data_IF_317366500186
#
_entry.id   IF_317366500186
#
_cell.length_a   1.000
_cell.length_b   1.000
_cell.length_c   1.000
_cell.angle_alpha   90.00
_cell.angle_beta   90.00
_cell.angle_gamma   90.00
#
_symmetry.space_group_name_H-M   'P 1'
#
loop_
_entity.id
_entity.type
_entity.pdbx_description
1 polymer ?
#
# COMPACT_ATOMS: atom_id res chain seq x y z
N UNK A 1 11.16 6.29 17.83
CA UNK A 1 10.09 7.33 16.94
C UNK A 1 8.88 6.91 17.82
N UNK A 2 8.02 7.86 18.40
CA UNK A 2 7.09 8.34 19.21
C UNK A 2 5.86 8.87 18.81
N UNK A 3 4.37 9.15 18.74
CA UNK A 3 3.66 10.10 17.86
C UNK A 3 3.60 10.91 18.93
N UNK A 4 2.77 10.75 20.38
CA UNK A 4 2.72 11.28 21.28
C UNK A 4 3.53 12.59 21.79
N UNK A 5 2.46 13.91 21.43
CA UNK A 5 2.21 15.11 21.32
C UNK A 5 2.60 15.94 20.49
N UNK A 6 2.74 15.07 18.90
CA UNK A 6 2.97 15.39 17.99
C UNK A 6 2.08 15.65 16.77
N UNK A 7 2.01 16.22 16.00
CA UNK A 7 1.51 16.62 14.61
C UNK A 7 1.91 15.48 13.25
N UNK A 8 1.01 14.56 13.10
CA UNK A 8 1.52 13.77 12.50
C UNK A 8 0.96 13.74 10.90
N UNK A 9 1.49 13.84 9.83
CA UNK A 9 1.20 13.59 8.30
C UNK A 9 1.40 12.42 8.15
N UNK A 10 0.05 11.65 7.11
CA UNK A 10 0.64 10.35 6.81
C UNK A 10 -0.58 10.51 5.25
N UNK A 11 1.46 10.56 4.12
CA UNK A 11 1.12 10.73 2.91
C UNK A 11 0.45 9.38 1.92
N UNK A 12 -0.83 9.05 1.83
CA UNK A 12 -1.73 8.17 1.05
C UNK A 12 -2.95 7.77 1.20
N UNK A 13 -3.63 7.17 0.61
CA UNK A 13 -5.40 6.91 1.01
C UNK A 13 -5.36 5.58 1.20
N UNK A 14 -4.62 4.90 1.36
CA UNK A 14 -4.89 3.13 1.41
C UNK A 14 -5.17 2.70 2.69
N UNK A 15 -4.76 1.60 3.21
CA UNK A 15 -5.06 0.56 4.36
C UNK A 15 -3.99 1.49 5.34
N UNK A 16 -3.35 0.68 4.55
CA UNK A 16 -1.64 1.06 5.37
C UNK A 16 -1.91 2.68 5.98
N UNK A 17 -2.14 3.76 5.64
CA UNK A 17 -2.31 5.29 5.49
C UNK A 17 -3.51 4.92 7.03
N UNK A 18 -4.53 4.09 7.01
CA UNK A 18 -5.14 4.14 8.11
C UNK A 18 -4.66 3.47 9.24
N UNK A 19 -4.01 2.50 9.14
CA UNK A 19 -3.02 2.03 10.34
C UNK A 19 -2.22 2.82 10.81
N UNK A 20 -1.40 3.66 9.84
CA UNK A 20 -0.31 5.03 10.26
C UNK A 20 -1.13 6.02 10.93
N UNK A 21 -2.52 6.37 11.10
CA UNK A 21 -3.07 7.48 11.71
C UNK A 21 -3.94 6.21 12.56
N UNK A 22 -4.32 5.42 12.89
CA UNK A 22 -4.58 4.46 14.56
C UNK A 22 -3.75 4.80 15.44
N UNK A 23 -2.27 4.23 14.70
CA UNK A 23 -1.36 3.82 15.51
C UNK A 23 -0.63 5.08 16.40
N UNK A 24 -0.78 6.23 15.09
CA UNK A 24 -0.27 7.84 15.82
C UNK A 24 -1.53 8.37 16.72
N UNK A 25 -2.64 8.27 16.69
CA UNK A 25 -3.81 8.41 18.17
C UNK A 25 -3.41 8.03 19.22
N UNK A 26 -3.21 6.42 18.36
CA UNK A 26 -3.23 5.56 20.23
C UNK A 26 -2.18 5.74 20.91
N UNK A 27 -0.65 6.48 20.18
CA UNK A 27 0.63 7.09 20.53
C UNK A 27 0.21 8.22 20.47
N UNK A 28 -0.58 8.97 21.10
CA UNK A 28 -0.99 10.38 22.05
C UNK A 28 -1.11 11.37 20.66
N UNK A 29 -0.81 11.31 19.80
CA UNK A 29 -0.57 12.50 18.65
C UNK A 29 -1.68 13.49 18.71
N UNK A 30 -1.29 14.61 18.59
CA UNK A 30 -2.62 15.80 19.18
C UNK A 30 -3.19 16.05 18.06
N UNK A 31 -2.29 15.44 16.45
CA UNK A 31 -3.01 15.98 15.58
C UNK A 31 -2.40 14.82 14.50
N UNK A 32 -3.40 14.42 13.36
CA UNK A 32 -2.59 13.70 12.34
C UNK A 32 -3.79 13.91 11.22
N UNK A 33 -3.14 14.58 9.98
CA UNK A 33 -3.78 14.73 9.09
C UNK A 33 -3.35 13.99 7.65
N UNK A 34 -4.15 12.86 6.83
CA UNK A 34 -3.99 12.22 5.54
C UNK A 34 -4.74 13.21 4.54
N UNK A 35 -3.29 13.14 3.92
CA UNK A 35 -3.24 13.54 2.60
C UNK A 35 -3.12 12.12 1.27
N UNK A 36 -4.62 12.71 0.80
CA UNK A 36 -4.83 11.47 -0.78
C UNK A 36 -4.51 12.30 -1.37
N UNK A 37 -3.87 12.20 -2.87
CA UNK A 37 -3.83 12.88 -3.89
C UNK A 37 -4.99 12.48 -4.90
N UNK A 38 -6.13 11.51 -4.66
CA UNK A 38 -7.04 11.32 -5.34
C UNK A 38 -8.15 11.99 -5.05
N UNK A 39 -9.03 12.57 -6.15
CA UNK A 39 -10.92 12.98 -5.85
C UNK A 39 -10.96 12.77 -4.47
N UNK A 40 -11.73 13.45 -4.00
CA UNK A 40 -12.48 12.91 -2.44
C UNK A 40 -13.50 12.12 -2.99
N UNK A 41 -13.98 10.60 -2.77
CA UNK A 41 -15.11 10.03 -3.55
C UNK A 41 -16.10 10.45 -2.83
N UNK A 42 -17.40 10.12 -4.20
CA UNK A 42 -18.90 10.38 -3.64
C UNK A 42 -18.88 10.04 -2.17
N UNK A 43 -19.85 10.46 -1.16
CA UNK A 43 -20.99 10.08 -0.15
C UNK A 43 -21.24 8.88 -0.14
N UNK A 44 -21.90 8.72 -1.39
CA UNK A 44 -23.29 7.93 -1.94
C UNK A 44 -22.33 7.33 -3.09
N UNK A 45 -22.65 5.69 -3.36
CA UNK A 45 -22.44 5.17 -4.41
C UNK A 45 -23.36 5.12 -5.44
N UNK A 46 -23.14 5.36 -6.88
CA UNK A 46 -24.57 4.60 -7.78
C UNK A 46 -24.27 3.29 -8.10
N UNK A 47 -25.13 2.76 -7.19
CA UNK A 47 -25.47 0.92 -7.20
C UNK A 47 -25.46 0.42 -8.33
N UNK A 48 -26.79 1.34 -9.25
CA UNK A 48 -26.67 1.02 -10.65
C UNK A 48 -25.39 0.89 -11.78
N UNK A 49 -24.64 1.93 -11.23
CA UNK A 49 -23.69 2.10 -12.24
C UNK A 49 -22.16 1.27 -12.02
N UNK A 50 -22.36 0.83 -10.47
CA UNK A 50 -21.32 -0.20 -10.87
C UNK A 50 -21.29 -1.68 -10.20
N UNK A 51 -22.49 -1.87 -9.84
CA UNK A 51 -22.66 -3.83 -9.60
C UNK A 51 -22.46 -4.19 -11.12
N UNK A 52 -21.92 -5.62 -10.89
CA UNK A 52 -21.23 -5.94 -9.76
C UNK A 52 -19.93 -5.69 -9.18
N UNK A 53 -19.74 -4.57 -9.71
CA UNK A 53 -18.00 -4.01 -8.90
C UNK A 53 -17.86 -3.64 -7.76
N UNK A 54 -16.70 -3.30 -7.16
CA UNK A 54 -16.92 -2.57 -6.04
C UNK A 54 -16.94 -1.27 -6.32
N UNK A 55 -17.89 -0.70 -5.84
CA UNK A 55 -18.35 1.04 -5.48
C UNK A 55 -17.12 2.02 -5.16
N UNK A 56 -16.98 2.82 -5.78
CA UNK A 56 -16.03 3.75 -5.23
C UNK A 56 -17.06 5.10 -4.70
N UNK A 57 -16.41 5.11 -3.20
CA UNK A 57 -17.52 5.98 -2.13
C UNK A 57 -16.66 6.09 -1.00
N UNK A 58 -16.99 7.82 -0.33
CA UNK A 58 -16.12 8.03 0.88
C UNK A 58 -16.46 6.69 1.79
N UNK A 59 -15.39 6.21 2.09
CA UNK A 59 -15.44 5.28 3.10
C UNK A 59 -14.26 5.98 4.16
N UNK A 60 -15.01 5.78 5.78
CA UNK A 60 -13.86 6.50 7.03
C UNK A 60 -13.77 5.26 7.98
N UNK A 61 -12.73 4.68 7.59
CA UNK A 61 -12.37 3.73 8.95
C UNK A 61 -12.12 4.33 10.46
N UNK A 62 -12.12 3.21 11.50
CA UNK A 62 -12.40 3.89 12.78
C UNK A 62 -11.37 4.43 12.68
N UNK A 63 -10.11 4.29 12.68
CA UNK A 63 -8.79 4.93 12.56
C UNK A 63 -8.96 7.04 11.73
N UNK A 64 -9.54 6.74 10.96
CA UNK A 64 -10.10 7.93 10.35
C UNK A 64 -11.12 8.38 11.26
N UNK A 65 -12.00 7.93 11.51
CA UNK A 65 -13.13 8.18 12.69
C UNK A 65 -12.83 8.98 13.60
N UNK A 66 -11.23 8.62 14.46
CA UNK A 66 -10.72 8.95 15.62
C UNK A 66 -10.40 10.65 15.20
N UNK A 67 -10.59 11.19 14.91
CA UNK A 67 -10.29 12.73 14.18
C UNK A 67 -9.14 13.22 13.38
N UNK A 68 -8.92 12.44 12.89
CA UNK A 68 -8.07 12.54 10.94
C UNK A 68 -8.84 13.58 10.30
N UNK A 69 -8.11 14.60 10.14
CA UNK A 69 -8.33 15.66 9.01
C UNK A 69 -7.70 15.06 7.93
N UNK A 70 -8.75 14.65 6.74
CA UNK A 70 -8.00 14.47 5.16
C UNK A 70 -8.25 15.45 4.31
N UNK A 71 -7.20 15.58 3.90
CA UNK A 71 -7.42 16.66 2.20
C UNK A 71 -6.94 15.38 0.93
N UNK A 72 -7.39 15.52 0.02
CA UNK A 72 -7.81 15.19 -1.35
C UNK A 72 -7.20 16.02 -2.40
N UNK A 73 -7.15 15.44 -3.17
CA UNK A 73 -6.40 16.06 -4.33
C UNK A 73 -4.97 17.60 -3.51
N UNK A 74 -4.19 16.27 -3.01
CA UNK A 74 -3.40 17.31 -3.01
C UNK A 74 -2.15 16.20 -2.62
N UNK A 75 -0.63 16.93 -3.54
CA UNK A 75 0.67 16.32 -3.34
C UNK A 75 1.38 16.95 -2.69
N UNK A 76 2.17 16.28 -2.27
CA UNK A 76 3.53 16.20 -1.29
C UNK A 76 4.38 16.68 -2.10
N UNK A 77 5.17 17.75 -1.95
CA UNK A 77 6.31 18.52 -2.85
C UNK A 77 7.42 18.41 -2.15
N UNK A 78 7.62 19.17 -0.82
CA UNK A 78 8.73 18.60 0.09
C UNK A 78 8.56 18.44 1.50
N UNK A 79 9.56 18.08 1.87
CA UNK A 79 9.61 17.94 3.57
C UNK A 79 10.66 19.02 4.07
N UNK A 80 9.85 20.12 4.83
CA UNK A 80 10.53 21.23 5.47
C UNK A 80 11.06 20.48 6.66
N UNK A 81 12.50 20.69 7.39
CA UNK A 81 12.80 20.52 8.77
C UNK A 81 14.32 21.65 8.64
N UNK A 82 14.38 21.74 9.92
CA UNK A 82 15.80 22.67 10.94
C UNK A 82 15.97 22.03 11.66
N UNK A 83 17.72 21.56 11.68
CA UNK A 83 18.68 20.80 12.56
C UNK A 83 17.91 19.18 12.46
N UNK A 84 17.76 18.58 10.92
CA UNK A 84 17.61 17.66 11.08
C UNK A 84 16.14 16.64 11.08
N UNK A 85 15.14 17.81 11.92
CA UNK A 85 13.66 17.59 12.64
C UNK A 85 12.57 17.98 11.20
N UNK A 86 11.70 17.38 11.46
CA UNK A 86 10.83 17.69 10.52
C UNK A 86 9.98 18.95 11.07
N UNK A 87 9.99 20.05 10.58
CA UNK A 87 8.85 21.08 10.78
C UNK A 87 7.35 21.35 9.93
N UNK A 88 7.23 20.81 8.52
CA UNK A 88 6.28 21.15 8.12
C UNK A 88 6.22 20.48 6.78
N UNK A 89 5.25 19.97 5.87
CA UNK A 89 5.18 19.25 4.84
C UNK A 89 4.62 20.33 3.58
N UNK A 90 5.14 20.71 2.47
CA UNK A 90 5.05 21.21 1.46
C UNK A 90 3.92 20.96 0.83
N UNK A 91 2.91 21.50 0.08
CA UNK A 91 1.93 20.84 -0.61
C UNK A 91 1.29 21.24 -1.48
N UNK A 92 0.79 20.82 -1.86
CA UNK A 92 -0.27 21.79 -3.21
C UNK A 92 -1.67 20.63 -4.03
N UNK A 93 -2.56 21.61 -4.22
CA UNK A 93 -3.46 21.18 -5.05
C UNK A 93 -2.74 20.70 -6.46
N UNK A 94 -3.65 19.39 -6.70
CA UNK A 94 -3.55 18.92 -8.22
C UNK A 94 -4.83 18.57 -9.38
N UNK A 95 -4.56 18.60 -10.18
CA UNK A 95 -5.63 18.60 -10.76
C UNK A 95 -6.21 16.76 -11.56
N UNK A 96 -6.99 16.91 -12.42
CA UNK A 96 -7.70 15.75 -12.40
C UNK A 96 -6.49 14.58 -13.02
N UNK A 97 -5.95 15.12 -13.48
CA UNK A 97 -4.51 14.44 -13.77
C UNK A 97 -3.36 13.97 -12.80
N UNK A 98 -3.89 14.10 -11.66
CA UNK A 98 -2.74 14.26 -10.33
C UNK A 98 -1.48 15.33 -10.52
N UNK A 99 -1.69 16.01 -11.85
CA UNK A 99 -0.58 16.99 -11.96
C UNK A 99 -0.76 18.59 -10.71
N UNK A 100 0.45 18.79 -10.11
CA UNK A 100 0.40 19.81 -9.13
C UNK A 100 0.02 21.48 -9.52
N UNK A 101 -0.68 21.77 -9.40
CA UNK A 101 -1.05 23.12 -9.87
C UNK A 101 -0.48 24.68 -9.67
N UNK A 102 -0.25 25.35 -10.00
CA UNK A 102 0.97 26.01 -10.01
C UNK A 102 0.00 27.58 -8.97
N UNK A 103 0.45 27.89 -8.11
CA UNK A 103 0.25 28.65 -7.14
C UNK A 103 -0.52 28.32 -6.09
N UNK A 104 -1.30 27.34 -5.70
CA UNK A 104 -1.89 25.97 -4.54
C UNK A 104 -0.51 25.58 -3.63
N UNK A 105 0.13 26.18 -3.59
CA UNK A 105 1.08 25.75 -2.20
C UNK A 105 0.97 26.20 -1.10
N UNK A 106 0.54 25.12 -0.34
CA UNK A 106 0.63 25.76 0.91
C UNK A 106 1.27 24.52 2.29
N UNK A 107 1.74 24.92 3.13
CA UNK A 107 2.69 24.34 4.44
C UNK A 107 1.64 23.60 5.76
N UNK A 108 1.85 22.73 5.57
CA UNK A 108 1.16 21.38 6.76
C UNK A 108 2.21 21.41 8.23
N UNK A 109 2.02 22.06 9.11
CA UNK A 109 2.83 21.69 10.06
C UNK A 109 3.03 20.09 10.57
N UNK A 110 4.31 19.85 11.05
CA UNK A 110 4.46 18.23 10.85
C UNK A 110 5.71 17.72 11.80
N UNK A 111 5.28 17.38 12.73
CA UNK A 111 6.21 16.90 13.64
C UNK A 111 7.13 15.56 12.99
N UNK A 112 6.04 14.56 12.42
CA UNK A 112 6.65 13.36 12.17
C UNK A 112 5.77 13.32 10.90
N UNK A 113 6.00 12.76 9.61
CA UNK A 113 5.64 12.05 8.63
C UNK A 113 5.68 10.80 8.29
N UNK A 114 4.44 9.50 7.60
CA UNK A 114 4.56 8.32 7.38
C UNK A 114 4.33 8.68 5.96
N UNK A 115 5.03 7.69 4.91
CA UNK A 115 4.89 7.36 3.89
C UNK A 115 4.28 6.23 3.74
N UNK A 116 2.88 6.27 3.36
CA UNK A 116 2.13 5.31 2.82
C UNK A 116 1.86 5.26 1.56
N UNK A 117 2.38 5.11 0.77
CA UNK A 117 2.01 5.36 -0.89
C UNK A 117 2.03 3.74 -1.50
N UNK A 118 2.06 3.06 -0.52
CA UNK A 118 2.07 1.46 -0.94
C UNK A 118 3.90 1.20 -1.12
N UNK A 119 3.83 0.05 -1.69
CA UNK A 119 5.46 -1.32 -1.98
C UNK A 119 5.43 -1.43 -3.23
N UNK A 120 6.64 -1.23 -3.80
CA UNK A 120 6.97 -2.10 -5.51
C UNK A 120 7.61 -3.01 -5.27
N UNK A 121 7.41 -3.84 -4.78
CA UNK A 121 7.71 -5.38 -4.68
C UNK A 121 8.30 -5.24 -3.30
N UNK A 122 9.19 -6.98 -3.55
CA UNK A 122 9.86 -7.32 -2.66
C UNK A 122 11.31 -6.90 -2.96
N UNK A 123 12.08 -6.60 -1.63
CA UNK A 123 13.44 -5.85 -1.29
C UNK A 123 14.07 -6.82 -2.33
N UNK A 124 15.12 -5.80 -2.25
CA UNK A 124 16.41 -6.89 -3.44
C UNK A 124 17.37 -7.58 -2.46
N UNK A 125 17.00 -7.16 -1.13
CA UNK A 125 17.99 -8.23 -0.01
C UNK A 125 17.60 -9.68 0.30
N UNK A 126 18.48 -9.75 1.14
CA UNK A 126 18.25 -11.42 2.00
C UNK A 126 18.01 -12.73 0.94
N UNK A 127 17.26 -13.20 0.95
CA UNK A 127 16.93 -14.52 0.36
C UNK A 127 16.83 -14.49 -1.17
N UNK A 128 16.20 -13.41 -1.28
CA UNK A 128 15.94 -12.81 -2.76
C UNK A 128 17.33 -12.47 -3.65
N UNK A 129 18.45 -11.76 -2.81
CA UNK A 129 19.05 -11.12 -2.86
C UNK A 129 20.02 -12.49 -3.36
N UNK A 130 20.04 -13.29 -2.54
CA UNK A 130 21.48 -14.38 -2.41
C UNK A 130 21.13 -15.50 -3.89
N UNK A 131 19.77 -14.97 -4.14
CA UNK A 131 19.30 -15.98 -5.26
C UNK A 131 19.44 -15.09 -6.59
N UNK A 132 19.22 -13.78 -6.68
CA UNK A 132 20.07 -13.05 -7.85
C UNK A 132 18.76 -13.29 -9.13
N UNK A 133 20.17 -13.45 -9.69
CA UNK A 133 19.50 -13.66 -11.28
C UNK A 133 19.40 -15.05 -11.73
N UNK A 134 19.22 -16.04 -10.77
CA UNK A 134 18.38 -17.54 -10.88
C UNK A 134 16.88 -17.36 -10.39
N UNK A 135 16.59 -16.30 -9.77
CA UNK A 135 15.20 -16.06 -9.14
C UNK A 135 14.36 -15.00 -10.55
N UNK A 136 13.62 -15.84 -11.82
CA UNK A 136 13.00 -14.62 -12.61
C UNK A 136 12.17 -13.55 -12.10
N UNK A 137 12.50 -12.59 -12.17
CA UNK A 137 11.18 -11.41 -11.75
C UNK A 137 10.56 -10.30 -12.86
N UNK A 138 9.45 -9.96 -12.62
CA UNK A 138 8.68 -9.27 -13.21
C UNK A 138 8.48 -8.34 -12.62
N UNK A 139 8.55 -6.78 -13.70
CA UNK A 139 7.89 -5.73 -13.61
C UNK A 139 6.41 -5.17 -13.73
N UNK A 140 5.38 -5.15 -13.27
CA UNK A 140 4.10 -5.19 -13.45
C UNK A 140 4.12 -3.92 -13.80
N UNK A 141 2.77 -3.15 -14.59
CA UNK A 141 2.25 -2.24 -14.92
C UNK A 141 2.08 -0.84 -13.99
N UNK A 142 2.47 -1.00 -12.86
CA UNK A 142 2.51 -0.48 -12.00
C UNK A 142 4.38 -0.06 -11.11
N UNK A 143 5.02 -0.78 -12.02
CA UNK A 143 6.57 -0.87 -11.51
C UNK A 143 6.71 -1.40 -10.34
N UNK A 144 6.25 -2.41 -10.36
CA UNK A 144 6.31 -3.36 -9.05
C UNK A 144 6.85 -4.39 -9.32
N UNK A 145 7.91 -5.09 -8.58
CA UNK A 145 8.78 -6.01 -8.63
C UNK A 145 8.81 -7.12 -7.80
N UNK A 146 7.96 -8.18 -8.70
CA UNK A 146 7.50 -9.77 -8.06
C UNK A 146 7.79 -10.89 -8.75
N UNK A 147 7.43 -11.61 -8.13
CA UNK A 147 8.34 -13.48 -8.21
C UNK A 147 7.54 -13.78 -9.50
N UNK A 148 8.61 -14.37 -10.85
CA UNK A 148 7.35 -15.01 -11.72
C UNK A 148 7.31 -16.41 -11.04
N UNK A 149 5.95 -16.70 -10.99
CA UNK A 149 5.18 -17.85 -10.59
C UNK A 149 3.65 -17.82 -11.33
N UNK A 150 3.58 -19.05 -11.88
CA UNK A 150 1.85 -19.05 -12.79
C UNK A 150 0.80 -19.59 -11.43
N UNK A 151 -0.40 -19.10 -11.41
CA UNK A 151 -1.42 -19.55 -10.90
C UNK A 151 -2.10 -21.07 -11.22
N UNK A 152 -1.15 -21.78 -11.67
CA UNK A 152 -1.22 -23.27 -12.09
C UNK A 152 -0.51 -24.48 -11.18
N UNK A 153 0.67 -24.06 -11.01
CA UNK A 153 2.05 -24.57 -10.34
C UNK A 153 2.52 -23.98 -9.23
N UNK A 154 2.67 -22.49 -9.10
CA UNK A 154 3.21 -21.37 -8.34
C UNK A 154 4.46 -21.47 -8.33
N UNK A 155 5.41 -22.65 -9.02
CA UNK A 155 6.87 -22.44 -9.49
C UNK A 155 7.53 -21.30 -9.94
N UNK A 156 8.52 -21.04 -9.11
CA UNK A 156 9.86 -20.20 -10.22
C UNK A 156 10.76 -20.52 -11.10
N UNK A 157 11.48 -19.84 -11.30
CA UNK A 157 12.56 -20.07 -12.07
C UNK A 157 13.55 -21.37 -11.00
N UNK A 158 13.41 -21.26 -9.93
CA UNK A 158 14.53 -22.02 -9.07
C UNK A 158 13.92 -23.43 -8.74
N UNK A 159 14.28 -24.64 -8.74
CA UNK A 159 13.83 -25.91 -8.73
C UNK A 159 13.23 -26.00 -7.16
N UNK A 160 12.48 -26.55 -7.21
CA UNK A 160 11.70 -26.57 -5.39
C UNK A 160 11.34 -25.40 -4.52
N UNK A 161 11.22 -24.20 -5.50
CA UNK A 161 10.74 -23.09 -4.84
C UNK A 161 9.74 -22.17 -5.31
N UNK A 162 8.52 -21.91 -4.74
CA UNK A 162 7.21 -21.85 -5.27
C UNK A 162 7.28 -20.51 -4.53
N UNK A 163 6.07 -19.79 -5.27
CA UNK A 163 6.16 -18.34 -4.86
C UNK A 163 4.66 -17.97 -4.55
N UNK A 164 3.76 -17.24 -3.72
CA UNK A 164 2.32 -16.87 -3.56
C UNK A 164 2.02 -15.84 -2.55
N UNK A 165 0.90 -14.86 -3.26
CA UNK A 165 0.65 -14.02 -1.95
C UNK A 165 1.34 -12.62 -2.75
N UNK A 166 1.84 -11.79 -1.85
CA UNK A 166 1.79 -10.35 -2.29
C UNK A 166 3.42 -10.15 -3.26
N UNK A 167 4.21 -10.87 -2.55
CA UNK A 167 5.34 -11.71 -3.64
C UNK A 167 5.36 -11.92 -4.87
N UNK A 168 4.13 -12.90 -5.28
CA UNK A 168 4.27 -13.24 -6.71
C UNK A 168 3.18 -11.90 -7.62
N UNK A 169 1.81 -11.76 -6.28
CA UNK A 169 0.72 -10.90 -6.81
C UNK A 169 1.29 -9.09 -6.97
N UNK A 170 1.74 -8.93 -5.79
CA UNK A 170 1.79 -7.79 -5.63
C UNK A 170 0.54 -7.71 -4.76
N UNK A 171 0.95 -6.29 -4.04
CA UNK A 171 0.08 -5.86 -3.04
C UNK A 171 -1.67 -6.01 -3.27
N UNK A 172 -2.15 -7.27 -2.22
CA UNK A 172 -3.28 -7.25 -2.60
C UNK A 172 -4.32 -7.69 -1.44
N UNK A 173 -5.32 -8.06 -1.21
CA UNK A 173 -5.85 -8.24 -0.08
C UNK A 173 -5.63 -9.84 0.59
N UNK A 174 -5.72 -10.38 1.76
CA UNK A 174 -5.28 -10.94 2.42
C UNK A 174 -5.93 -12.41 2.20
N UNK A 175 -7.40 -12.47 1.38
CA UNK A 175 -7.90 -13.80 0.85
C UNK A 175 -7.54 -14.35 -0.07
N UNK A 176 -6.47 -12.96 -1.08
CA UNK A 176 -5.60 -13.43 -2.31
C UNK A 176 -4.46 -14.67 -1.69
N UNK A 177 -3.93 -13.73 -0.51
CA UNK A 177 -2.84 -14.09 0.08
C UNK A 177 -2.82 -16.28 0.21
N UNK A 178 -4.42 -15.86 1.10
CA UNK A 178 -5.05 -17.36 1.98
C UNK A 178 -5.44 -18.29 0.46
N UNK A 179 -5.93 -17.52 -1.03
CA UNK A 179 -5.72 -18.45 -1.63
C UNK A 179 -4.86 -19.04 -2.28
N UNK A 180 -3.87 -18.05 -2.83
CA UNK A 180 -2.60 -18.52 -3.61
C UNK A 180 -1.38 -19.51 -2.66
N UNK A 181 -1.84 -19.23 -1.28
CA UNK A 181 -0.86 -20.17 -0.67
C UNK A 181 -1.62 -21.76 -0.64
N UNK A 182 -2.75 -22.20 -0.35
CA UNK A 182 -3.39 -22.85 -0.54
C UNK A 182 -3.45 -23.75 -1.67
N UNK A 183 -3.06 -23.06 -3.41
CA UNK A 183 -2.98 -23.35 -4.67
C UNK A 183 -1.61 -23.87 -4.75
N UNK A 184 -0.20 -23.23 -3.89
CA UNK A 184 0.98 -23.23 -4.25
C UNK A 184 1.14 -24.47 -2.71
N UNK A 185 0.48 -24.39 -1.65
CA UNK A 185 0.87 -25.90 -0.87
C UNK A 185 0.02 -27.03 -1.58
N UNK A 186 -0.73 -27.28 -2.32
CA UNK A 186 -1.12 -28.08 -3.52
C UNK A 186 -0.48 -28.46 -4.34
N UNK A 187 0.22 -27.83 -4.87
CA UNK A 187 1.37 -27.87 -6.41
C UNK A 187 2.43 -28.27 -5.71
N UNK A 188 3.32 -27.98 -4.40
CA UNK A 188 4.05 -28.46 -3.63
C UNK A 188 4.02 -29.80 -3.55
N UNK A 189 2.49 -30.14 -2.65
CA UNK A 189 2.44 -31.21 -2.33
C UNK A 189 2.59 -32.63 -3.58
N UNK A 190 1.59 -32.11 -4.79
CA UNK A 190 1.88 -33.33 -6.00
C UNK A 190 3.51 -33.25 -6.74
N UNK A 191 4.21 -32.03 -6.34
CA UNK A 191 5.49 -32.17 -6.74
C UNK A 191 6.34 -32.94 -6.11
N UNK A 192 6.11 -33.18 -4.36
CA UNK A 192 7.06 -34.16 -3.80
C UNK A 192 6.34 -35.30 -3.68
N UNK A 193 4.87 -35.99 -4.09
CA UNK A 193 4.48 -37.40 -3.90
C UNK A 193 4.07 -37.61 -5.03
N UNK A 194 3.92 -36.83 -6.51
CA UNK A 194 3.43 -37.09 -7.32
C UNK A 194 2.31 -37.18 -7.55
N UNK A 195 1.05 -37.08 -6.61
CA UNK A 195 -0.13 -36.71 -6.47
C UNK A 195 -0.35 -35.83 -5.14
N UNK A 196 -1.65 -35.66 -5.54
CA UNK A 196 -2.44 -34.79 -4.32
C UNK A 196 -4.14 -35.38 -3.98
N UNK A 197 -4.09 -35.23 -2.89
CA UNK A 197 -5.45 -35.40 -2.38
C UNK A 197 -6.32 -33.65 -2.01
N UNK A 198 -5.53 -32.86 -1.88
CA UNK A 198 -5.65 -31.16 -1.71
C UNK A 198 -6.85 -30.70 -2.60
N UNK A 199 -7.58 -30.02 -2.33
CA UNK A 199 -8.75 -29.59 -3.63
C UNK A 199 -7.90 -28.06 -3.71
N UNK A 200 -8.47 -28.14 -4.52
CA UNK A 200 -8.00 -26.58 -5.85
C UNK A 200 -9.48 -25.66 -5.51
#
# INVERSE_FOLDING_TARGET
ILAGGKHVVVVGGGDTASDCIGTAFRQGAVKVTQLDIRPQPPEKEDKLAVWPYWATKMRTSSSQAEGAQREFQVATLEFVGEDGELTAVKCCEVDEQRKPVEGTEFFIRADLAFIAIGFAGVPEGGFLGELGDKLEMAIDARRSHNVVANEVDYRTSVDKLFAAGDVRRGQSLVVWAIREGRQAARSIDEYLMGSTLLPR
#
